data_IF_089066830672
#
_entry.id   IF_089066830672
#
_cell.length_a   1.000
_cell.length_b   1.000
_cell.length_c   1.000
_cell.angle_alpha   90.00
_cell.angle_beta   90.00
_cell.angle_gamma   90.00
#
_symmetry.space_group_name_H-M   'P 1'
#
loop_
_entity.id
_entity.type
_entity.pdbx_description
1 polymer ?
#
# COMPACT_ATOMS: atom_id res chain seq x y z
N UNK A 1 0.23 -5.94 -64.22
CA UNK A 1 0.66 -6.51 -63.40
C UNK A 1 0.92 -5.16 -62.14
N UNK A 2 -0.12 -6.07 -61.66
CA UNK A 2 -0.57 -5.02 -59.76
C UNK A 2 0.01 -5.70 -59.06
N UNK A 3 1.18 -5.21 -58.12
CA UNK A 3 1.58 -5.98 -56.78
C UNK A 3 0.39 -5.78 -55.39
N UNK A 4 0.23 -7.30 -55.28
CA UNK A 4 -0.64 -6.85 -53.85
C UNK A 4 0.21 -6.69 -52.67
N UNK A 5 -0.14 -6.25 -52.36
CA UNK A 5 0.34 -5.78 -50.86
C UNK A 5 -0.53 -6.23 -49.73
N UNK A 6 0.02 -7.67 -48.94
CA UNK A 6 -0.82 -8.62 -47.83
C UNK A 6 -0.27 -7.74 -46.70
N UNK A 7 -1.69 -7.60 -46.35
CA UNK A 7 -2.48 -7.51 -44.90
C UNK A 7 -1.79 -8.50 -44.08
N UNK A 8 -0.48 -7.86 -43.06
CA UNK A 8 0.08 -8.91 -41.90
C UNK A 8 -0.72 -8.74 -40.85
N UNK A 9 -2.16 -9.08 -40.48
CA UNK A 9 -2.85 -9.41 -39.44
C UNK A 9 -1.77 -10.09 -38.69
N UNK A 10 -1.33 -9.62 -37.02
CA UNK A 10 -0.45 -10.19 -36.61
C UNK A 10 -1.71 -10.70 -35.38
N UNK A 11 -2.14 -12.16 -35.19
CA UNK A 11 -2.70 -12.65 -34.38
C UNK A 11 -1.62 -12.77 -32.76
N UNK A 12 -2.08 -11.90 -31.74
CA UNK A 12 -1.12 -12.13 -30.66
C UNK A 12 -1.24 -13.69 -29.99
N UNK A 13 -0.52 -14.26 -30.44
CA UNK A 13 -0.72 -15.42 -29.27
C UNK A 13 -0.64 -14.94 -27.97
N UNK A 14 -1.91 -16.11 -27.57
CA UNK A 14 -1.99 -16.25 -26.02
C UNK A 14 -0.86 -17.30 -25.66
N UNK A 15 -0.29 -15.89 -24.88
CA UNK A 15 0.90 -16.82 -23.63
C UNK A 15 0.07 -17.55 -22.22
N UNK A 16 -1.09 -18.09 -22.30
CA UNK A 16 -1.48 -18.85 -20.82
C UNK A 16 -0.45 -19.79 -21.10
N UNK A 17 0.78 -20.16 -19.97
CA UNK A 17 1.24 -21.64 -20.21
C UNK A 17 1.69 -21.91 -19.09
N UNK A 18 0.95 -23.34 -18.39
CA UNK A 18 1.72 -24.01 -17.66
C UNK A 18 1.45 -25.45 -18.19
N UNK A 19 2.91 -26.08 -18.38
CA UNK A 19 3.13 -27.20 -18.28
C UNK A 19 4.58 -27.64 -18.32
N UNK A 20 4.82 -28.21 -17.03
CA UNK A 20 6.21 -29.77 -16.79
C UNK A 20 6.91 -29.91 -18.27
N UNK A 21 8.26 -30.18 -18.15
CA UNK A 21 9.08 -31.33 -18.10
C UNK A 21 10.36 -31.64 -17.31
N UNK A 22 10.55 -32.62 -16.57
CA UNK A 22 11.78 -33.26 -16.25
C UNK A 22 13.03 -32.88 -16.83
N UNK A 23 14.32 -32.43 -15.85
CA UNK A 23 15.85 -33.10 -15.93
C UNK A 23 16.05 -33.53 -14.18
N UNK A 24 17.08 -33.98 -14.34
CA UNK A 24 17.18 -35.18 -13.19
C UNK A 24 19.06 -34.50 -12.90
N UNK A 25 19.63 -34.26 -11.96
CA UNK A 25 20.84 -35.34 -11.74
C UNK A 25 21.34 -34.46 -10.35
N UNK A 26 22.18 -35.02 -9.39
CA UNK A 26 23.35 -35.77 -8.83
C UNK A 26 23.74 -34.35 -7.69
N UNK A 27 23.97 -35.46 -6.97
CA UNK A 27 24.68 -34.75 -5.19
C UNK A 27 26.34 -34.45 -5.26
N UNK A 28 26.72 -33.55 -4.91
CA UNK A 28 27.92 -33.16 -4.48
C UNK A 28 28.32 -32.53 -3.16
N UNK A 29 29.04 -33.18 -2.39
CA UNK A 29 29.95 -33.39 -1.43
C UNK A 29 29.90 -32.17 0.12
N UNK A 30 29.66 -32.61 1.03
CA UNK A 30 30.53 -32.58 2.47
C UNK A 30 32.01 -31.80 2.44
N UNK A 31 31.94 -30.71 3.28
CA UNK A 31 33.02 -30.25 3.95
C UNK A 31 32.73 -29.75 5.38
N UNK A 32 33.64 -30.63 6.14
CA UNK A 32 33.09 -31.67 7.55
C UNK A 32 34.41 -29.96 8.19
N UNK A 33 33.96 -30.12 9.46
CA UNK A 33 34.73 -29.80 10.62
C UNK A 33 35.43 -28.71 10.86
N UNK A 34 34.44 -27.88 12.12
CA UNK A 34 35.33 -26.49 12.78
C UNK A 34 34.42 -26.94 14.41
N UNK A 35 35.28 -27.36 15.46
CA UNK A 35 34.86 -27.52 16.34
C UNK A 35 35.00 -26.84 17.63
N UNK A 36 33.75 -26.20 18.48
CA UNK A 36 34.04 -24.91 19.27
C UNK A 36 34.45 -25.44 20.56
N UNK A 37 34.96 -24.34 21.14
CA UNK A 37 35.09 -24.65 22.82
C UNK A 37 36.34 -22.83 22.73
N UNK A 38 36.19 -22.32 23.76
CA UNK A 38 35.32 -21.73 24.73
C UNK A 38 35.32 -20.40 25.23
N UNK A 39 34.03 -20.29 25.92
CA UNK A 39 34.04 -18.94 26.34
C UNK A 39 34.94 -18.34 27.48
N UNK A 40 35.07 -16.63 27.84
CA UNK A 40 35.88 -16.05 28.79
C UNK A 40 36.50 -14.31 28.92
N UNK A 41 36.48 -13.69 29.12
CA UNK A 41 35.60 -13.22 30.28
C UNK A 41 34.63 -11.40 30.13
N UNK A 42 33.78 -11.40 30.60
CA UNK A 42 32.73 -9.91 30.67
C UNK A 42 33.87 -9.01 31.09
N UNK A 43 34.15 -7.91 30.30
CA UNK A 43 34.09 -6.78 31.00
C UNK A 43 33.78 -6.33 32.11
N UNK A 44 34.36 -5.93 33.28
CA UNK A 44 33.63 -5.10 34.29
C UNK A 44 32.67 -4.27 34.30
N UNK A 45 31.68 -3.96 34.47
CA UNK A 45 30.65 -2.63 34.93
C UNK A 45 31.58 -1.66 35.36
N UNK A 46 31.54 -0.37 34.88
CA UNK A 46 32.17 0.70 35.16
C UNK A 46 31.39 1.04 36.94
N UNK A 47 31.64 1.18 38.03
CA UNK A 47 30.75 1.75 39.18
C UNK A 47 30.87 2.97 39.28
N UNK A 48 29.38 3.39 39.21
CA UNK A 48 29.38 4.39 39.88
C UNK A 48 29.99 5.23 41.29
N UNK A 49 30.16 6.91 40.21
CA UNK A 49 30.55 7.81 41.66
C UNK A 49 30.15 7.84 42.54
N UNK A 50 30.47 7.96 44.38
CA UNK A 50 29.67 7.68 45.22
C UNK A 50 29.48 9.37 45.62
N UNK A 51 28.61 9.27 46.20
CA UNK A 51 27.98 10.59 46.21
C UNK A 51 28.74 11.26 47.99
N UNK A 52 29.09 12.40 48.06
CA UNK A 52 29.45 13.50 48.83
C UNK A 52 27.93 13.35 49.76
N UNK A 53 28.46 12.62 51.04
CA UNK A 53 27.70 13.09 52.05
C UNK A 53 28.71 14.44 53.18
N UNK A 54 27.30 14.84 53.78
CA UNK A 54 26.47 14.43 54.16
C UNK A 54 25.65 16.07 55.06
N UNK A 55 24.40 16.67 54.71
CA UNK A 55 23.42 16.75 55.74
C UNK A 55 22.41 15.99 55.69
N UNK A 56 21.91 15.64 56.25
CA UNK A 56 20.73 14.51 57.30
C UNK A 56 19.95 15.80 57.51
N UNK A 57 18.52 15.83 57.43
CA UNK A 57 17.37 15.20 56.31
C UNK A 57 15.96 15.82 56.69
N UNK A 58 14.79 15.77 55.82
CA UNK A 58 14.06 15.86 56.07
C UNK A 58 13.63 15.18 54.61
N UNK A 59 12.48 14.59 54.85
CA UNK A 59 11.60 13.00 54.68
C UNK A 59 11.05 13.54 53.34
N UNK A 60 10.82 13.39 51.93
CA UNK A 60 9.75 13.41 51.16
C UNK A 60 8.55 12.82 51.41
N UNK A 61 7.74 13.50 51.23
CA UNK A 61 6.39 12.86 51.59
C UNK A 61 5.47 12.00 49.96
N UNK A 62 4.56 11.28 50.18
CA UNK A 62 3.89 10.60 49.20
C UNK A 62 2.56 11.22 49.17
N UNK A 63 2.11 10.37 47.55
CA UNK A 63 0.74 11.41 46.93
C UNK A 63 -0.20 11.62 47.78
N UNK A 64 -1.14 12.29 47.25
CA UNK A 64 -2.94 12.26 47.20
C UNK A 64 -3.35 12.33 45.77
N UNK A 65 -4.31 11.55 45.57
CA UNK A 65 -5.64 11.36 44.59
C UNK A 65 -6.65 12.25 45.14
N UNK A 66 -6.94 13.19 43.97
CA UNK A 66 -8.57 13.32 44.06
C UNK A 66 -9.12 14.52 44.82
N UNK A 67 -9.51 15.44 43.28
CA UNK A 67 -10.30 16.68 43.82
C UNK A 67 -10.82 17.37 42.27
N UNK A 68 -12.39 17.22 42.43
CA UNK A 68 -12.87 17.30 41.07
C UNK A 68 -13.41 18.47 41.39
N UNK A 69 -13.36 19.77 40.30
CA UNK A 69 -14.14 20.81 39.90
C UNK A 69 -13.91 21.83 41.15
N UNK A 70 -13.45 23.53 39.74
CA UNK A 70 -13.68 24.94 40.26
C UNK A 70 -13.84 25.56 39.17
N UNK A 71 -15.08 25.90 38.89
CA UNK A 71 -15.48 27.54 37.91
C UNK A 71 -15.31 28.64 39.18
N UNK A 72 -14.71 29.61 37.93
CA UNK A 72 -14.52 30.57 37.99
C UNK A 72 -14.61 31.94 39.14
N UNK A 73 -13.62 33.25 39.49
CA UNK A 73 -13.57 33.62 40.43
C UNK A 73 -12.62 34.64 40.03
N UNK A 74 -12.82 35.94 39.90
CA UNK A 74 -12.02 37.21 39.31
C UNK A 74 -11.01 38.00 40.42
N UNK A 75 -9.81 38.00 39.74
CA UNK A 75 -9.12 39.37 40.70
C UNK A 75 -8.60 39.53 42.22
N UNK A 76 -7.83 39.39 42.61
CA UNK A 76 -7.24 39.79 43.90
C UNK A 76 -6.00 41.03 43.48
N UNK A 77 -5.28 41.80 44.46
CA UNK A 77 -4.42 42.89 43.69
C UNK A 77 -3.13 42.14 43.67
N UNK A 78 -2.05 43.37 42.97
CA UNK A 78 -0.89 43.26 42.60
C UNK A 78 -0.22 42.99 43.61
N UNK A 79 1.18 42.61 44.20
CA UNK A 79 2.10 42.85 44.94
C UNK A 79 3.08 43.25 44.41
N UNK A 80 3.65 44.32 45.11
CA UNK A 80 4.94 45.20 44.56
C UNK A 80 6.33 44.86 44.55
N UNK A 81 6.99 45.08 43.34
CA UNK A 81 8.25 45.30 43.07
C UNK A 81 9.62 45.13 43.67
N UNK A 82 10.39 44.14 44.00
CA UNK A 82 11.74 44.77 44.31
C UNK A 82 12.66 45.91 43.30
N UNK A 83 13.17 46.66 43.84
CA UNK A 83 13.95 47.79 42.91
C UNK A 83 15.14 47.26 42.57
N UNK A 84 15.49 47.60 41.11
CA UNK A 84 16.51 47.53 40.30
C UNK A 84 17.88 47.45 40.74
N UNK A 85 18.69 46.47 40.63
CA UNK A 85 20.01 47.07 40.73
C UNK A 85 20.53 47.56 38.95
N UNK A 86 21.48 48.49 39.51
CA UNK A 86 22.65 49.47 38.14
C UNK A 86 23.03 48.59 37.63
N UNK A 87 23.24 48.80 36.44
CA UNK A 87 23.46 48.39 35.27
C UNK A 87 25.23 48.09 35.42
N UNK A 88 25.90 47.21 35.09
CA UNK A 88 27.06 46.55 35.02
C UNK A 88 27.36 46.94 33.33
N UNK A 89 28.17 47.56 33.25
CA UNK A 89 29.09 47.80 31.31
C UNK A 89 29.24 46.22 31.10
N UNK A 90 28.89 46.36 29.80
CA UNK A 90 28.73 44.72 29.03
C UNK A 90 29.69 44.44 28.21
N UNK A 91 29.96 42.74 29.31
CA UNK A 91 30.13 41.92 28.40
C UNK A 91 30.16 41.50 27.21
N UNK A 92 30.72 41.58 25.91
CA UNK A 92 30.65 41.11 24.53
C UNK A 92 30.00 39.40 25.03
N UNK A 93 28.71 39.29 24.27
CA UNK A 93 28.01 38.28 24.11
C UNK A 93 28.91 36.70 23.69
N UNK A 94 29.15 36.49 24.46
CA UNK A 94 29.27 35.00 24.11
C UNK A 94 28.36 34.56 22.67
N UNK A 95 28.96 34.03 21.54
CA UNK A 95 27.85 33.34 20.61
C UNK A 95 27.73 32.38 21.02
N UNK A 96 25.81 32.23 21.20
CA UNK A 96 24.70 31.67 21.37
C UNK A 96 25.23 29.97 20.00
N UNK A 97 25.58 29.08 21.00
CA UNK A 97 25.46 27.58 20.64
C UNK A 97 24.09 27.73 19.21
N UNK A 98 24.27 27.36 18.42
CA UNK A 98 23.40 26.62 17.41
C UNK A 98 22.61 25.84 17.91
N UNK A 99 21.52 26.20 18.52
CA UNK A 99 20.49 25.24 19.15
C UNK A 99 19.93 24.26 18.06
N UNK A 100 20.32 22.99 18.85
CA UNK A 100 19.85 21.41 18.14
C UNK A 100 18.44 21.63 17.28
N UNK A 101 19.03 21.52 15.86
CA UNK A 101 17.63 21.45 15.65
C UNK A 101 16.35 20.60 16.14
N UNK A 102 14.97 21.37 16.99
CA UNK A 102 14.08 20.29 17.49
C UNK A 102 13.55 19.19 16.25
N UNK A 103 13.89 17.94 17.24
CA UNK A 103 13.16 16.49 16.28
C UNK A 103 11.57 16.94 16.10
N UNK A 104 11.42 16.62 14.84
CA UNK A 104 10.20 16.52 14.53
C UNK A 104 8.99 16.26 15.15
N UNK A 105 7.93 16.98 16.06
CA UNK A 105 7.42 16.27 16.83
C UNK A 105 6.50 15.23 15.82
N UNK A 106 6.51 14.23 16.27
CA UNK A 106 5.65 12.75 15.72
C UNK A 106 4.56 12.97 15.26
N UNK A 107 3.96 13.25 14.38
CA UNK A 107 3.07 13.39 13.45
C UNK A 107 1.34 12.71 14.46
N UNK A 108 1.07 13.53 15.10
CA UNK A 108 -0.16 13.25 15.83
C UNK A 108 -0.99 11.93 14.97
N UNK A 109 -1.44 11.04 15.89
CA UNK A 109 -2.01 9.99 15.10
C UNK A 109 -3.46 10.64 14.30
N UNK A 110 -3.31 10.06 12.65
CA UNK A 110 -4.95 10.55 12.71
C UNK A 110 -6.16 9.94 13.02
N UNK A 111 -6.92 10.63 13.29
CA UNK A 111 -8.24 9.94 14.05
C UNK A 111 -8.55 8.78 12.99
N UNK A 112 -8.66 7.74 13.07
CA UNK A 112 -8.85 6.58 12.40
C UNK A 112 -10.09 6.77 11.91
N UNK A 113 -10.29 7.26 10.31
CA UNK A 113 -11.30 6.72 9.52
C UNK A 113 -12.41 6.15 10.18
N UNK A 114 -13.72 6.12 10.16
CA UNK A 114 -14.61 4.89 10.64
C UNK A 114 -14.23 3.77 9.46
N UNK A 115 -13.97 2.65 10.20
CA UNK A 115 -13.14 1.59 8.78
C UNK A 115 -14.81 1.36 8.25
N UNK A 116 -15.17 1.36 6.91
CA UNK A 116 -16.25 1.09 5.86
C UNK A 116 -16.91 -0.42 6.51
N UNK A 117 -17.82 -0.89 6.14
CA UNK A 117 -18.83 -1.98 6.37
C UNK A 117 -18.15 -2.96 6.57
N UNK A 118 -17.23 -3.24 5.44
CA UNK A 118 -16.08 -4.49 5.42
C UNK A 118 -15.14 -5.00 6.78
N UNK A 119 -14.68 -3.55 7.74
CA UNK A 119 -14.04 -3.76 8.72
C UNK A 119 -14.79 -3.97 10.13
N UNK A 120 -16.42 -3.97 10.35
CA UNK A 120 -17.31 -3.95 11.54
C UNK A 120 -17.02 -5.28 12.33
N UNK A 121 -16.80 -6.11 11.71
CA UNK A 121 -16.11 -7.55 12.58
C UNK A 121 -15.07 -8.17 11.66
N UNK A 122 -14.05 -7.88 11.05
CA UNK A 122 -12.93 -7.82 11.01
C UNK A 122 -11.79 -8.11 11.23
N UNK A 123 -11.57 -9.08 12.11
CA UNK A 123 -10.06 -9.05 13.05
C UNK A 123 -8.78 -8.56 12.51
N UNK A 124 -8.10 -7.55 13.27
CA UNK A 124 -6.91 -7.37 12.57
C UNK A 124 -5.99 -8.56 12.59
N UNK A 125 -5.40 -8.36 11.47
CA UNK A 125 -4.50 -9.35 10.69
C UNK A 125 -4.12 -9.42 9.41
N UNK A 126 -3.94 -7.91 9.33
CA UNK A 126 -2.78 -7.70 8.25
C UNK A 126 -1.84 -6.83 8.80
N UNK A 127 -0.38 -7.02 7.79
CA UNK A 127 0.80 -6.41 7.91
C UNK A 127 2.06 -7.62 8.20
N UNK A 128 3.23 -7.29 9.01
CA UNK A 128 3.74 -8.10 9.07
C UNK A 128 3.71 -9.01 9.62
N UNK A 129 3.05 -9.22 11.18
CA UNK A 129 2.90 -9.52 11.92
C UNK A 129 2.25 -9.91 12.74
N UNK A 130 0.63 -9.81 11.47
CA UNK A 130 -1.12 -10.05 11.22
C UNK A 130 -1.60 -9.14 12.53
N UNK A 131 -1.48 -7.80 13.10
CA UNK A 131 -2.08 -7.32 14.00
C UNK A 131 -2.58 -6.16 13.83
N UNK A 132 -1.88 -5.77 12.24
CA UNK A 132 -2.80 -4.71 11.88
C UNK A 132 -4.02 -4.61 11.32
N UNK A 133 -5.00 -3.24 11.05
CA UNK A 133 -6.24 -3.45 10.51
C UNK A 133 -6.31 -4.05 8.89
N UNK A 134 -6.69 -4.82 8.54
CA UNK A 134 -6.66 -4.79 6.77
C UNK A 134 -7.76 -3.55 6.38
N UNK A 135 -8.09 -2.87 7.17
CA UNK A 135 -8.88 -1.74 6.48
C UNK A 135 -8.06 -0.24 6.85
N UNK A 136 -6.56 -0.34 7.34
CA UNK A 136 -5.99 0.62 7.91
C UNK A 136 -5.93 1.71 6.25
N UNK A 137 -6.37 2.56 6.33
CA UNK A 137 -5.48 3.37 5.20
C UNK A 137 -4.98 4.71 5.44
N UNK A 138 -3.84 4.88 4.43
CA UNK A 138 -2.78 6.15 4.99
C UNK A 138 -3.06 6.96 4.52
N UNK A 139 -2.40 7.98 4.83
CA UNK A 139 -2.88 9.03 3.92
C UNK A 139 -1.71 9.92 2.97
N UNK A 140 -2.08 9.85 1.78
CA UNK A 140 -1.08 10.70 0.73
C UNK A 140 -0.79 11.92 0.35
N UNK A 141 0.32 12.49 1.27
CA UNK A 141 0.20 13.85 0.77
C UNK A 141 -0.28 14.34 -0.53
N UNK A 142 -0.66 15.92 -0.55
CA UNK A 142 -0.46 16.58 -2.14
C UNK A 142 1.01 17.02 -2.93
N UNK A 143 0.87 16.89 -3.99
CA UNK A 143 2.19 16.89 -4.63
C UNK A 143 2.37 16.59 -5.97
N UNK A 144 3.30 17.03 -6.49
CA UNK A 144 3.81 16.45 -8.15
C UNK A 144 4.84 15.51 -8.36
N UNK A 145 4.44 14.76 -9.40
CA UNK A 145 5.80 14.20 -10.05
C UNK A 145 4.98 14.13 -11.75
N UNK A 146 5.88 13.11 -12.52
CA UNK A 146 5.83 12.55 -13.40
C UNK A 146 5.66 11.20 -13.79
N UNK A 147 3.90 10.97 -14.52
CA UNK A 147 3.20 9.87 -14.49
C UNK A 147 4.36 9.16 -15.88
N UNK A 148 4.43 7.47 -15.78
CA UNK A 148 5.17 6.98 -16.37
C UNK A 148 6.82 7.32 -16.31
N UNK A 149 7.30 8.13 -15.48
CA UNK A 149 8.75 8.12 -15.39
C UNK A 149 9.52 7.59 -13.76
N UNK A 150 10.33 6.77 -13.82
CA UNK A 150 11.75 6.53 -12.56
C UNK A 150 12.80 6.98 -13.03
N UNK A 151 13.45 7.51 -14.29
CA UNK A 151 14.22 7.85 -14.61
C UNK A 151 15.27 6.89 -14.99
N UNK A 152 15.38 5.39 -14.98
CA UNK A 152 16.05 4.44 -15.56
C UNK A 152 15.39 3.73 -16.30
N UNK A 153 14.32 2.89 -16.15
CA UNK A 153 13.65 2.36 -17.22
C UNK A 153 12.65 3.43 -18.22
N UNK A 154 11.61 4.22 -17.18
CA UNK A 154 10.84 5.01 -18.02
C UNK A 154 11.47 6.48 -17.87
N UNK A 155 11.80 6.78 -18.89
CA UNK A 155 12.49 8.36 -18.70
C UNK A 155 11.74 9.52 -19.23
N UNK A 156 10.95 9.58 -19.91
CA UNK A 156 9.95 10.53 -20.27
C UNK A 156 9.36 11.33 -19.38
N UNK A 157 9.57 12.92 -18.88
CA UNK A 157 9.18 13.16 -18.60
C UNK A 157 7.99 14.24 -18.58
N UNK A 158 7.50 13.78 -19.85
CA UNK A 158 6.55 15.00 -20.27
C UNK A 158 5.02 15.11 -19.82
N UNK A 159 4.72 14.23 -18.91
CA UNK A 159 3.88 13.70 -18.59
C UNK A 159 3.45 14.29 -16.99
N UNK A 160 3.76 15.56 -16.44
CA UNK A 160 3.52 16.12 -15.00
C UNK A 160 2.08 16.00 -14.61
N UNK A 161 2.13 15.94 -13.15
CA UNK A 161 0.99 15.65 -12.91
C UNK A 161 1.05 16.21 -11.73
N UNK A 162 -0.18 17.07 -11.07
CA UNK A 162 -0.54 17.30 -9.50
C UNK A 162 -1.94 16.36 -9.05
N UNK A 163 -1.41 15.99 -7.56
CA UNK A 163 -2.38 15.21 -7.18
C UNK A 163 -2.63 16.20 -5.77
N UNK A 164 -3.85 15.96 -5.49
CA UNK A 164 -4.21 16.16 -4.12
C UNK A 164 -4.11 15.39 -3.09
N UNK A 165 -3.95 15.70 -1.52
CA UNK A 165 -3.94 14.48 -0.54
C UNK A 165 -5.38 13.83 -0.81
N UNK A 166 -4.76 12.34 -0.56
CA UNK A 166 -6.15 11.06 -0.31
C UNK A 166 -5.35 10.15 0.57
N UNK A 167 -6.67 9.54 0.49
CA UNK A 167 -6.46 8.64 1.49
C UNK A 167 -6.11 7.56 0.65
N UNK A 168 -5.66 6.39 1.05
CA UNK A 168 -5.17 5.35 0.00
C UNK A 168 -5.26 4.29 0.69
N UNK A 169 -5.77 2.53 0.91
CA UNK A 169 -5.67 1.37 1.78
C UNK A 169 -4.51 0.92 1.47
N UNK A 170 -3.89 0.85 2.67
CA UNK A 170 -2.71 0.62 2.91
C UNK A 170 -2.37 -0.81 2.39
N UNK A 171 -3.22 -1.92 2.69
CA UNK A 171 -3.41 -3.17 1.96
C UNK A 171 -4.18 -3.35 1.18
N UNK A 172 -3.70 -4.53 -0.13
CA UNK A 172 -5.04 -4.75 -1.14
C UNK A 172 -6.51 -5.33 -0.48
N UNK A 173 -7.37 -5.29 -1.17
CA UNK A 173 -8.84 -5.98 -0.15
C UNK A 173 -8.27 -7.19 -0.24
N UNK A 174 -8.41 -7.63 0.83
CA UNK A 174 -8.44 -9.08 1.46
C UNK A 174 -9.88 -9.66 1.38
N UNK A 175 -9.86 -11.33 0.68
CA UNK A 175 -10.37 -12.09 0.65
C UNK A 175 -12.07 -11.88 2.07
N UNK A 176 -11.12 -11.53 3.16
CA UNK A 176 -11.72 -11.59 4.35
C UNK A 176 -13.20 -10.47 3.83
N UNK A 177 -12.04 -9.01 3.92
CA UNK A 177 -13.35 -7.76 3.43
C UNK A 177 -13.70 -7.78 1.99
N UNK A 178 -13.54 -8.52 0.99
CA UNK A 178 -14.56 -9.04 0.07
C UNK A 178 -15.50 -10.07 0.69
N UNK A 179 -15.21 -10.79 1.37
CA UNK A 179 -16.74 -11.94 2.04
C UNK A 179 -17.53 -11.16 2.36
N UNK A 180 -17.48 -9.64 3.00
CA UNK A 180 -18.45 -9.05 4.26
C UNK A 180 -18.85 -8.42 2.98
N UNK A 181 -18.78 -8.28 2.12
CA UNK A 181 -19.53 -7.69 0.74
C UNK A 181 -20.49 -8.32 0.27
N UNK A 182 -19.84 -9.91 -0.34
CA UNK A 182 -20.57 -10.47 -0.78
C UNK A 182 -21.57 -10.87 0.11
N UNK A 183 -21.44 -11.77 1.21
CA UNK A 183 -22.29 -11.52 2.45
C UNK A 183 -23.72 -10.98 2.49
N UNK A 184 -23.16 -9.17 2.11
CA UNK A 184 -24.56 -8.28 1.95
C UNK A 184 -25.46 -8.52 0.58
N UNK A 185 -24.91 -9.31 -0.38
CA UNK A 185 -25.12 -9.37 -1.77
C UNK A 185 -24.39 -8.43 -2.39
N UNK A 186 -23.34 -7.66 -1.67
CA UNK A 186 -23.13 -6.54 -3.01
C UNK A 186 -22.24 -7.36 -3.63
N UNK A 187 -21.92 -6.51 -5.22
CA UNK A 187 -21.05 -6.86 -6.42
C UNK A 187 -22.24 -7.30 -7.54
N UNK A 188 -23.73 -7.35 -7.75
CA UNK A 188 -24.60 -8.39 -7.60
C UNK A 188 -25.73 -7.36 -8.30
N UNK A 189 -26.35 -7.71 -9.69
CA UNK A 189 -27.13 -6.53 -10.36
C UNK A 189 -28.69 -6.67 -8.97
N UNK A 190 -28.63 -7.63 -7.93
CA UNK A 190 -30.12 -7.12 -7.08
C UNK A 190 -29.47 -6.25 -5.84
N UNK A 191 -28.14 -5.87 -6.16
CA UNK A 191 -27.67 -5.08 -5.12
C UNK A 191 -26.66 -4.30 -5.68
N UNK A 192 -26.94 -3.69 -6.90
CA UNK A 192 -25.82 -2.60 -7.59
C UNK A 192 -25.65 -1.61 -6.61
N UNK A 193 -24.21 -0.65 -6.49
CA UNK A 193 -23.96 0.74 -6.33
C UNK A 193 -25.07 1.70 -7.08
N UNK A 194 -25.45 2.96 -6.16
CA UNK A 194 -25.96 3.22 -6.45
C UNK A 194 -25.32 4.24 -7.98
N UNK A 195 -25.92 5.50 -8.82
CA UNK A 195 -25.40 5.76 -9.75
C UNK A 195 -24.55 7.08 -9.18
N UNK A 196 -23.48 7.40 -9.78
CA UNK A 196 -22.61 8.30 -8.95
C UNK A 196 -21.90 7.80 -7.54
N UNK A 197 -22.15 6.88 -7.65
CA UNK A 197 -21.49 6.69 -6.16
C UNK A 197 -19.92 6.23 -6.13
N UNK A 198 -18.93 6.45 -5.42
CA UNK A 198 -18.20 6.42 -5.33
C UNK A 198 -16.85 7.29 -6.17
N UNK A 199 -17.97 8.66 -6.83
CA UNK A 199 -17.15 9.60 -7.23
C UNK A 199 -15.93 9.89 -6.55
N UNK A 200 -14.45 10.48 -7.64
CA UNK A 200 -13.79 11.06 -7.12
C UNK A 200 -14.26 12.81 -6.93
N UNK A 201 -13.84 13.29 -5.26
CA UNK A 201 -14.69 14.57 -5.28
C UNK A 201 -14.20 15.79 -6.39
N UNK A 202 -13.33 15.37 -6.77
CA UNK A 202 -12.25 16.06 -8.04
C UNK A 202 -12.86 16.27 -9.28
N UNK A 203 -13.36 14.84 -9.65
CA UNK A 203 -13.27 14.39 -11.22
C UNK A 203 -14.76 14.47 -10.87
N UNK A 204 -15.85 15.22 -11.59
CA UNK A 204 -17.04 15.28 -12.65
C UNK A 204 -17.07 13.68 -13.62
N UNK A 205 -18.48 12.98 -12.95
CA UNK A 205 -18.61 11.93 -13.81
C UNK A 205 -17.62 10.40 -13.47
N UNK A 206 -16.67 10.32 -12.21
CA UNK A 206 -16.10 9.83 -11.95
C UNK A 206 -16.44 8.16 -11.19
N UNK A 207 -17.78 8.81 -11.06
CA UNK A 207 -18.81 7.93 -10.09
C UNK A 207 -19.73 6.61 -10.94
N UNK A 208 -20.08 5.85 -10.81
CA UNK A 208 -20.51 4.68 -10.81
C UNK A 208 -21.68 5.03 -12.02
N UNK A 209 -21.42 4.58 -13.11
CA UNK A 209 -22.56 4.59 -13.79
C UNK A 209 -23.87 3.16 -13.61
N UNK A 210 -25.17 3.69 -13.91
CA UNK A 210 -25.75 2.93 -13.85
C UNK A 210 -26.03 1.99 -14.54
N UNK A 211 -25.23 1.92 -16.13
CA UNK A 211 -25.36 1.22 -17.03
C UNK A 211 -24.09 -0.23 -16.85
N UNK A 212 -23.20 0.09 -15.80
CA UNK A 212 -22.14 -0.81 -15.73
C UNK A 212 -22.95 -2.01 -14.34
N UNK A 213 -24.79 -1.80 -13.91
CA UNK A 213 -25.05 -2.64 -13.46
C UNK A 213 -25.41 -4.23 -14.16
N UNK A 214 -25.55 -3.92 -15.16
CA UNK A 214 -25.52 -5.10 -16.66
C UNK A 214 -24.06 -6.06 -16.90
N UNK A 215 -23.17 -5.40 -15.89
CA UNK A 215 -21.87 -6.37 -16.25
C UNK A 215 -21.28 -6.89 -14.48
N UNK A 216 -22.23 -6.12 -13.92
CA UNK A 216 -22.50 -7.47 -12.61
C UNK A 216 -23.12 -8.56 -12.55
N UNK A 217 -22.61 -9.42 -11.58
CA UNK A 217 -23.03 -11.32 -11.57
C UNK A 217 -24.72 -11.32 -10.93
N UNK A 218 -25.29 -11.53 -11.50
CA UNK A 218 -27.13 -11.56 -11.60
C UNK A 218 -26.99 -12.00 -10.16
N UNK A 219 -26.82 -12.68 -9.12
CA UNK A 219 -26.54 -12.93 -7.73
C UNK A 219 -25.69 -13.27 -6.85
N UNK A 220 -25.71 -13.69 -5.89
CA UNK A 220 -24.31 -13.93 -4.82
C UNK A 220 -23.39 -14.94 -5.14
N UNK A 221 -24.74 -16.12 -5.96
CA UNK A 221 -24.07 -17.46 -5.88
C UNK A 221 -23.27 -17.39 -7.55
N UNK A 222 -23.53 -16.31 -8.75
CA UNK A 222 -22.78 -16.00 -9.83
C UNK A 222 -21.55 -15.69 -9.52
N UNK A 223 -21.69 -14.98 -8.69
CA UNK A 223 -20.57 -14.05 -8.27
C UNK A 223 -19.58 -14.74 -7.34
N UNK A 224 -19.91 -15.83 -6.36
CA UNK A 224 -18.98 -16.63 -6.10
C UNK A 224 -18.24 -17.54 -6.94
N UNK A 225 -19.34 -18.05 -8.28
CA UNK A 225 -18.70 -18.93 -9.10
C UNK A 225 -17.90 -17.68 -10.01
N UNK A 226 -17.99 -16.68 -10.54
CA UNK A 226 -17.15 -15.78 -11.21
C UNK A 226 -15.81 -15.76 -10.61
N UNK A 227 -15.61 -15.35 -9.08
CA UNK A 227 -14.08 -15.44 -8.66
C UNK A 227 -13.44 -16.07 -8.18
N UNK A 228 -14.30 -17.56 -9.21
CA UNK A 228 -13.28 -18.89 -8.87
C UNK A 228 -12.69 -18.65 -10.05
N UNK A 229 -11.82 -18.33 -10.59
CA UNK A 229 -11.04 -18.03 -11.83
C UNK A 229 -10.16 -19.33 -12.32
N UNK A 230 -9.66 -19.11 -11.58
CA UNK A 230 -8.20 -20.35 -11.79
C UNK A 230 -8.53 -21.27 -10.39
N UNK A 231 -8.69 -22.43 -10.77
CA UNK A 231 -8.29 -23.74 -9.38
C UNK A 231 -7.35 -23.71 -8.52
N UNK A 232 -6.34 -22.91 -9.52
CA UNK A 232 -5.24 -23.28 -8.89
C UNK A 232 -4.41 -22.29 -7.82
N UNK A 233 -4.93 -21.04 -8.37
CA UNK A 233 -4.30 -20.05 -7.67
C UNK A 233 -5.79 -19.02 -7.38
N UNK A 234 -6.79 -18.95 -7.10
CA UNK A 234 -8.02 -18.07 -6.91
C UNK A 234 -7.82 -18.49 -5.54
N UNK A 235 -8.19 -17.37 -4.64
CA UNK A 235 -7.93 -16.80 -2.90
C UNK A 235 -9.43 -17.06 -2.38
N UNK A 236 -10.73 -16.67 -3.29
CA UNK A 236 -11.91 -17.14 -2.78
C UNK A 236 -11.79 -18.66 -2.40
N UNK A 237 -12.59 -18.54 -1.11
CA UNK A 237 -13.30 -19.96 -1.32
C UNK A 237 -14.61 -20.25 -0.09
N UNK A 238 -15.85 -21.04 -0.52
CA UNK A 238 -16.90 -20.66 -0.24
C UNK A 238 -16.85 -20.53 1.21
N UNK A 239 -16.24 -21.22 2.13
CA UNK A 239 -16.28 -21.54 3.54
C UNK A 239 -14.80 -20.43 3.99
N UNK A 240 -14.73 -19.43 4.97
CA UNK A 240 -13.93 -18.51 5.29
C UNK A 240 -12.57 -19.35 6.03
N UNK A 241 -11.85 -19.02 6.36
CA UNK A 241 -10.78 -19.62 6.31
C UNK A 241 -9.29 -19.32 6.57
N UNK A 242 -8.00 -20.14 5.61
CA UNK A 242 -6.64 -19.26 5.87
C UNK A 242 -6.61 -18.32 4.51
N UNK A 243 -7.54 -18.12 3.89
CA UNK A 243 -7.06 -17.03 2.55
C UNK A 243 -7.74 -15.68 3.17
N UNK A 244 -8.29 -15.34 4.47
CA UNK A 244 -8.90 -14.21 4.55
C UNK A 244 -8.21 -13.21 4.67
N UNK A 245 -7.08 -13.14 4.64
CA UNK A 245 -5.73 -12.66 4.62
C UNK A 245 -5.02 -12.08 3.48
N UNK A 246 -5.76 -13.45 2.31
CA UNK A 246 -4.66 -13.05 1.20
C UNK A 246 -5.28 -11.76 0.16
N UNK A 247 -4.65 -11.09 -0.64
CA UNK A 247 -5.69 -10.46 -1.50
C UNK A 247 -6.45 -11.02 -2.46
N UNK A 248 -8.09 -10.64 -2.36
CA UNK A 248 -8.97 -10.95 -3.46
C UNK A 248 -8.33 -10.93 -4.87
N UNK A 249 -8.38 -12.27 -5.43
CA UNK A 249 -8.10 -11.88 -7.36
C UNK A 249 -9.69 -12.32 -7.30
N UNK A 250 -8.90 -12.86 -8.99
CA UNK A 250 -10.13 -13.14 -9.64
C UNK A 250 -11.13 -11.77 -9.87
N UNK A 251 -11.32 -11.04 -9.58
CA UNK A 251 -12.63 -9.61 -9.28
C UNK A 251 -12.17 -8.92 -10.87
N UNK A 252 -13.21 -8.73 -11.32
CA UNK A 252 -13.08 -7.32 -12.68
C UNK A 252 -13.33 -6.38 -11.93
N UNK A 253 -12.90 -5.63 -12.93
CA UNK A 253 -12.65 -3.88 -12.89
C UNK A 253 -14.26 -3.27 -11.85
N UNK A 254 -15.33 -4.03 -12.27
CA UNK A 254 -16.61 -3.53 -11.95
C UNK A 254 -16.92 -3.95 -10.50
N UNK A 255 -16.65 -5.33 -9.95
CA UNK A 255 -16.53 -5.70 -8.47
C UNK A 255 -15.76 -4.69 -7.83
N UNK A 256 -14.66 -4.89 -8.25
CA UNK A 256 -13.61 -4.17 -7.96
C UNK A 256 -14.10 -2.49 -7.19
N UNK A 257 -15.08 -1.78 -8.46
CA UNK A 257 -15.32 -0.79 -8.09
C UNK A 257 -16.34 -0.85 -7.35
N UNK A 258 -17.37 -1.76 -7.27
CA UNK A 258 -18.42 -1.80 -6.37
C UNK A 258 -18.24 -2.00 -5.24
N UNK A 259 -17.09 -2.86 -4.94
CA UNK A 259 -16.70 -3.53 -3.21
C UNK A 259 -15.99 -1.79 -2.98
N UNK A 260 -15.18 -1.02 -3.18
CA UNK A 260 -14.60 0.22 -2.83
C UNK A 260 -15.84 1.32 -2.45
N UNK A 261 -16.85 1.47 -3.19
CA UNK A 261 -18.00 2.24 -3.25
C UNK A 261 -19.07 1.79 -2.00
N UNK A 262 -19.13 0.10 -1.72
CA UNK A 262 -19.82 0.09 -0.37
C UNK A 262 -19.08 -0.06 0.55
N UNK A 263 -17.53 0.20 0.74
CA UNK A 263 -16.52 0.15 1.55
C UNK A 263 -16.15 1.66 1.94
N UNK A 264 -16.98 2.63 1.37
CA UNK A 264 -17.57 4.00 1.71
C UNK A 264 -16.24 4.72 1.06
N UNK A 265 -15.31 4.08 -0.26
CA UNK A 265 -13.96 4.66 -1.00
C UNK A 265 -14.82 4.68 -2.49
N UNK A 266 -13.47 4.15 -3.16
CA UNK A 266 -13.71 4.43 -4.68
C UNK A 266 -12.42 3.69 -5.43
N UNK A 267 -12.00 3.44 -6.51
CA UNK A 267 -11.29 2.84 -7.10
C UNK A 267 -9.85 4.41 -7.00
N UNK A 268 -8.68 4.10 -6.54
CA UNK A 268 -7.59 5.23 -7.04
C UNK A 268 -8.15 5.70 -9.11
N UNK A 269 -7.59 6.66 -8.86
CA UNK A 269 -7.05 6.81 -10.49
C UNK A 269 -5.74 6.23 -10.68
N UNK A 270 -5.11 6.49 -11.69
CA UNK A 270 -4.50 6.18 -12.46
C UNK A 270 -3.05 7.30 -11.58
N UNK A 271 -3.23 8.35 -11.72
CA UNK A 271 -2.58 9.15 -11.15
C UNK A 271 -2.40 9.16 -9.45
N UNK A 272 -3.39 8.81 -9.21
CA UNK A 272 -2.83 8.44 -7.25
C UNK A 272 -2.32 7.22 -6.92
N UNK A 273 -2.70 6.30 -7.98
CA UNK A 273 -2.00 5.50 -7.65
C UNK A 273 -0.05 5.33 -8.12
N UNK A 274 -0.01 5.50 -8.90
CA UNK A 274 1.41 5.97 -9.61
C UNK A 274 2.17 7.09 -8.32
N UNK A 275 1.79 7.82 -8.31
CA UNK A 275 2.11 9.04 -7.41
C UNK A 275 2.82 8.52 -5.81
N UNK A 276 1.56 7.54 -5.27
CA UNK A 276 1.79 6.28 -4.14
C UNK A 276 2.90 5.61 -4.34
N UNK A 277 2.75 5.14 -5.11
CA UNK A 277 4.05 4.19 -5.93
C UNK A 277 5.43 4.53 -5.83
N UNK A 278 5.55 5.67 -6.57
CA UNK A 278 6.87 6.56 -7.33
C UNK A 278 7.28 7.07 -5.91
N UNK A 279 6.33 6.97 -5.18
CA UNK A 279 6.80 8.12 -3.46
C UNK A 279 6.83 9.29 -3.97
N UNK A 280 6.07 10.03 -4.52
CA UNK A 280 5.60 11.33 -5.34
C UNK A 280 7.06 11.52 -5.90
N UNK A 281 7.76 12.97 -5.40
CA UNK A 281 8.32 13.70 -6.74
C UNK A 281 9.62 12.54 -6.35
N UNK A 282 9.86 11.71 -5.67
CA UNK A 282 11.18 11.29 -5.56
C UNK A 282 11.13 9.89 -6.98
N UNK A 283 10.35 9.92 -7.85
CA UNK A 283 10.42 9.25 -8.42
C UNK A 283 10.93 7.72 -8.64
N UNK A 284 10.49 6.71 -7.68
CA UNK A 284 10.97 5.71 -7.41
C UNK A 284 10.80 4.62 -8.26
N UNK A 285 11.75 3.89 -8.72
CA UNK A 285 11.80 3.04 -9.77
C UNK A 285 10.60 1.20 -9.01
N UNK A 286 11.15 1.38 -7.73
CA UNK A 286 10.29 0.44 -6.96
C UNK A 286 9.12 1.33 -5.51
N UNK A 287 8.37 0.87 -5.39
CA UNK A 287 8.07 2.26 -3.84
C UNK A 287 9.15 1.50 -2.76
N UNK A 288 10.19 1.43 -2.49
CA UNK A 288 10.61 0.48 -1.89
C UNK A 288 12.22 1.56 -2.23
N UNK A 289 12.62 1.94 -3.88
CA UNK A 289 13.65 1.95 -3.85
C UNK A 289 14.08 3.61 -3.34
N UNK A 290 15.64 3.21 -2.40
CA UNK A 290 16.33 4.21 -1.52
C UNK A 290 18.08 3.88 -2.18
N UNK A 291 18.94 4.71 -2.90
CA UNK A 291 18.23 5.48 -3.80
C UNK A 291 17.19 5.47 -4.88
N UNK A 292 16.08 6.12 -4.82
CA UNK A 292 14.77 6.26 -5.82
C UNK A 292 15.16 5.11 -7.41
N UNK A 293 16.53 5.32 -7.59
CA UNK A 293 16.80 4.34 -9.20
C UNK A 293 17.41 3.39 -8.79
N UNK A 294 17.34 2.96 -7.13
CA UNK A 294 17.76 1.80 -7.04
C UNK A 294 16.54 0.65 -7.97
N UNK A 295 17.31 -0.66 -8.39
CA UNK A 295 16.84 -1.39 -9.08
C UNK A 295 16.97 -2.89 -8.32
N UNK A 296 16.87 -2.65 -6.65
CA UNK A 296 17.11 -3.90 -6.36
C UNK A 296 15.75 -4.29 -6.22
N UNK A 297 15.32 -6.09 -5.85
CA UNK A 297 14.39 -6.61 -5.65
C UNK A 297 14.75 -7.84 -5.10
N UNK A 298 14.70 -8.42 -3.91
CA UNK A 298 14.38 -10.22 -3.70
C UNK A 298 13.16 -10.63 -2.88
N UNK A 299 12.76 -11.61 -2.34
CA UNK A 299 11.99 -11.90 -1.53
C UNK A 299 11.23 -11.48 -0.63
N UNK A 300 12.05 -10.39 0.63
CA UNK A 300 12.28 -9.34 1.18
C UNK A 300 11.21 -8.53 1.02
N UNK A 301 11.47 -7.83 -0.47
CA UNK A 301 10.46 -6.82 -0.53
C UNK A 301 9.15 -6.96 -1.93
N UNK A 302 8.74 -7.87 -1.96
CA UNK A 302 7.73 -8.09 -3.14
C UNK A 302 7.43 -9.54 -3.15
N UNK A 303 6.80 -9.90 -3.47
CA UNK A 303 5.98 -11.32 -4.07
C UNK A 303 5.31 -11.15 -6.00
N UNK A 304 6.84 -11.97 -6.61
CA UNK A 304 6.56 -12.11 -8.10
C UNK A 304 7.60 -13.35 -8.59
N UNK A 305 7.91 -13.18 -9.89
CA UNK A 305 8.37 -14.08 -10.75
C UNK A 305 9.69 -13.80 -11.15
N UNK A 306 10.76 -14.65 -10.62
CA UNK A 306 12.36 -14.17 -10.10
C UNK A 306 12.93 -14.80 -11.97
N UNK A 307 12.36 -15.96 -12.21
CA UNK A 307 12.95 -16.51 -13.85
C UNK A 307 11.74 -17.16 -14.31
N UNK A 308 12.43 -17.33 -15.68
CA UNK A 308 11.52 -18.18 -16.45
C UNK A 308 11.28 -20.17 -16.06
N UNK A 309 11.94 -20.39 -14.98
CA UNK A 309 11.62 -21.62 -14.34
C UNK A 309 10.42 -21.69 -13.68
N UNK A 310 10.04 -20.22 -13.24
CA UNK A 310 8.73 -20.75 -12.72
C UNK A 310 8.89 -20.64 -11.08
N UNK A 311 9.94 -19.51 -10.63
CA UNK A 311 10.71 -19.68 -9.58
C UNK A 311 9.66 -18.84 -9.25
N UNK A 312 8.73 -18.60 -8.01
CA UNK A 312 8.32 -17.28 -7.15
C UNK A 312 8.64 -17.45 -6.40
N UNK A 313 8.63 -15.82 -5.79
CA UNK A 313 9.22 -15.55 -4.24
C UNK A 313 8.14 -14.74 -3.93
N UNK A 314 7.49 -15.57 -2.80
CA UNK A 314 6.29 -15.10 -1.54
C UNK A 314 6.66 -15.85 -0.69
N UNK A 315 6.07 -17.30 -0.63
CA UNK A 315 6.43 -17.76 0.76
C UNK A 315 7.87 -18.29 1.00
N UNK A 316 8.88 -18.19 0.05
CA UNK A 316 9.82 -18.44 0.02
C UNK A 316 10.17 -20.14 0.00
N UNK A 317 9.66 -20.54 -1.37
CA UNK A 317 9.76 -22.00 -1.78
C UNK A 317 9.95 -21.84 -2.77
N UNK A 318 10.70 -22.73 -3.48
CA UNK A 318 10.86 -22.89 -5.17
C UNK A 318 9.51 -23.15 -5.81
N UNK A 319 9.14 -22.59 -6.50
CA UNK A 319 7.70 -22.92 -7.54
C UNK A 319 6.87 -21.96 -7.63
N UNK A 320 5.98 -21.70 -8.16
CA UNK A 320 4.85 -20.59 -8.12
C UNK A 320 3.47 -21.43 -7.91
N UNK A 321 2.98 -21.00 -6.45
CA UNK A 321 1.75 -21.90 -6.02
C UNK A 321 0.79 -20.55 -5.38
N UNK A 322 -0.64 -21.20 -4.87
CA UNK A 322 -1.55 -20.26 -4.20
C UNK A 322 -0.73 -19.94 -3.11
N UNK A 323 0.50 -20.49 -2.19
CA UNK A 323 1.27 -19.51 -1.54
C UNK A 323 1.74 -18.36 -1.44
N UNK A 324 2.34 -18.22 -3.06
CA UNK A 324 2.94 -17.12 -3.04
C UNK A 324 1.87 -15.73 -3.14
N UNK A 325 0.59 -16.24 -3.37
CA UNK A 325 0.03 -14.86 -3.48
C UNK A 325 -0.72 -14.38 -1.66
N UNK A 326 0.73 -14.19 -1.15
CA UNK A 326 0.64 -14.18 -0.26
C UNK A 326 0.12 -13.08 1.11
N UNK A 327 -0.14 -13.11 2.23
CA UNK A 327 -0.70 -12.24 3.28
C UNK A 327 -0.55 -10.60 3.04
N UNK A 328 -1.67 -9.90 3.23
CA UNK A 328 -1.19 -8.62 2.89
C UNK A 328 -0.19 -7.73 3.61
N UNK A 329 0.54 -7.09 3.61
CA UNK A 329 1.75 -6.69 4.72
C UNK A 329 2.50 -7.31 4.70
N UNK A 330 2.88 -8.66 4.55
CA UNK A 330 4.07 -9.53 4.73
C UNK A 330 5.70 -9.41 4.80
N UNK A 331 5.96 -8.20 3.54
CA UNK A 331 6.66 -8.26 3.40
C UNK A 331 6.91 -6.50 3.44
N UNK A 332 7.06 -6.08 4.70
CA UNK A 332 7.50 -4.35 5.30
C UNK A 332 8.72 -3.75 4.79
N UNK A 333 9.58 -4.49 3.54
CA UNK A 333 10.92 -3.54 3.68
C UNK A 333 10.39 -3.13 1.79
N UNK A 334 9.00 -3.68 1.64
CA UNK A 334 8.72 -3.32 0.23
C UNK A 334 7.95 -2.31 0.27
N UNK A 335 7.41 -1.76 1.66
CA UNK A 335 6.80 -0.91 1.97
C UNK A 335 6.57 0.59 0.76
N UNK A 336 5.86 1.22 0.44
CA UNK A 336 6.15 2.80 -0.09
C UNK A 336 6.56 3.86 0.77
N UNK A 337 6.84 4.79 0.57
CA UNK A 337 6.99 6.04 1.13
C UNK A 337 6.13 6.57 2.21
N UNK A 338 4.93 5.70 2.14
CA UNK A 338 3.94 6.64 3.24
C UNK A 338 3.58 4.94 3.56
N UNK A 339 4.34 3.82 3.46
CA UNK A 339 3.89 2.74 4.63
C UNK A 339 3.04 2.03 3.78
N UNK A 340 2.32 2.15 2.74
CA UNK A 340 1.42 1.60 1.52
C UNK A 340 2.50 0.03 1.08
N UNK A 341 1.73 -0.89 1.50
CA UNK A 341 2.28 -2.33 1.49
C UNK A 341 1.79 -3.06 -0.17
N UNK A 342 2.49 -3.82 -0.20
CA UNK A 342 2.73 -4.51 -1.56
C UNK A 342 1.80 -3.36 -2.91
N UNK A 343 2.38 -2.45 -2.73
CA UNK A 343 1.94 -1.79 -4.51
C UNK A 343 2.39 -2.78 -5.29
N UNK A 344 3.64 -2.90 -5.24
CA UNK A 344 4.15 -3.84 -6.36
C UNK A 344 3.88 -5.34 -6.18
N UNK A 345 3.83 -6.51 -7.26
CA UNK A 345 3.49 -7.89 -6.62
C UNK A 345 2.15 -8.32 -5.88
N UNK A 346 2.02 -9.68 -5.37
CA UNK A 346 1.40 -9.83 -4.62
C UNK A 346 -0.27 -9.97 -5.74
N UNK A 347 -0.65 -9.05 -6.04
CA UNK A 347 -2.00 -9.17 -7.21
C UNK A 347 -1.57 -7.70 -7.75
N UNK A 348 -1.47 -7.68 -9.52
CA UNK A 348 -1.80 -6.08 -9.79
C UNK A 348 -3.49 -5.38 -9.16
N UNK A 349 -3.47 -4.43 -10.26
CA UNK A 349 -4.21 -4.11 -8.62
C UNK A 349 -5.28 -2.92 -10.18
N UNK A 350 -6.19 -2.90 -10.24
CA UNK A 350 -7.22 -2.12 -11.13
C UNK A 350 -7.17 -0.48 -10.41
N UNK A 351 -7.32 0.07 -11.75
CA UNK A 351 -7.53 1.38 -11.08
C UNK A 351 -8.83 2.08 -11.78
N UNK A 352 -9.49 3.57 -11.58
CA UNK A 352 -10.78 3.96 -12.74
C UNK A 352 -10.18 4.34 -13.98
N UNK A 353 -8.94 4.78 -14.40
CA UNK A 353 -8.35 5.32 -15.63
C UNK A 353 -8.79 4.13 -16.78
N UNK A 354 -9.57 4.51 -17.95
CA UNK A 354 -8.94 4.08 -18.91
C UNK A 354 -7.91 3.93 -19.41
N UNK A 355 -7.22 2.61 -20.21
CA UNK A 355 -5.94 2.96 -20.90
C UNK A 355 -5.67 4.03 -22.20
N UNK A 356 -5.42 4.98 -22.19
CA UNK A 356 -5.33 6.23 -23.11
C UNK A 356 -4.11 6.83 -22.76
N UNK A 357 -3.55 8.01 -23.98
CA UNK A 357 -2.66 8.91 -23.90
C UNK A 357 -3.00 9.62 -22.40
N UNK A 358 -1.91 10.11 -21.47
CA UNK A 358 -2.16 10.88 -20.36
C UNK A 358 -2.55 12.49 -20.62
N UNK A 359 -3.76 12.75 -19.78
CA UNK A 359 -4.65 14.02 -20.33
C UNK A 359 -3.50 14.91 -19.66
N UNK A 360 -3.34 16.65 -20.17
CA UNK A 360 -1.85 17.30 -20.18
C UNK A 360 -2.85 18.56 -20.45
N UNK A 361 -2.43 19.29 -19.58
CA UNK A 361 -2.39 19.44 -18.20
C UNK A 361 -3.44 18.41 -17.26
N UNK A 362 -2.52 17.74 -16.09
CA UNK A 362 -2.96 16.83 -14.87
C UNK A 362 -3.04 17.47 -13.46
N UNK A 363 -4.53 17.63 -13.48
CA UNK A 363 -4.88 18.59 -11.47
C UNK A 363 -5.39 17.29 -11.43
N UNK A 364 -5.54 16.39 -10.47
CA UNK A 364 -5.80 15.48 -10.11
C UNK A 364 -6.88 14.77 -10.91
N UNK A 365 -6.30 14.49 -12.20
CA UNK A 365 -7.03 13.94 -13.58
C UNK A 365 -6.89 12.34 -13.61
N UNK A 366 -8.10 11.90 -14.89
CA UNK A 366 -8.18 10.87 -14.62
C UNK A 366 -8.96 10.64 -16.63
N UNK A 367 -8.33 9.53 -17.28
CA UNK A 367 -9.13 8.81 -18.20
C UNK A 367 -9.95 8.51 -18.31
N UNK A 368 -11.30 9.61 -18.23
CA UNK A 368 -12.98 8.51 -17.84
C UNK A 368 -13.73 8.49 -19.50
N UNK A 369 -13.03 8.74 -20.43
CA UNK A 369 -13.82 8.32 -21.59
C UNK A 369 -14.13 6.82 -22.04
N UNK A 370 -14.93 5.95 -22.16
CA UNK A 370 -14.67 4.64 -22.41
C UNK A 370 -13.65 4.37 -23.91
N UNK A 371 -13.05 3.23 -23.37
CA UNK A 371 -11.41 2.94 -24.47
C UNK A 371 -11.96 1.15 -24.47
N UNK A 372 -10.91 0.87 -24.58
CA UNK A 372 -11.30 -0.84 -24.66
C UNK A 372 -10.64 -1.35 -23.64
N UNK A 373 -10.02 -1.22 -22.94
CA UNK A 373 -8.66 -1.91 -21.83
C UNK A 373 -9.15 -0.43 -20.49
N UNK A 374 -8.69 -1.03 -19.29
CA UNK A 374 -8.90 -0.43 -18.21
C UNK A 374 -7.16 -0.38 -17.66
N UNK A 375 -7.10 0.88 -17.03
CA UNK A 375 -5.32 0.31 -16.50
C UNK A 375 -5.36 -0.43 -15.37
N UNK A 376 -4.38 -0.63 -15.18
CA UNK A 376 -3.84 -1.91 -14.36
C UNK A 376 -2.57 -1.59 -13.89
N UNK A 377 -1.93 -1.52 -12.73
CA UNK A 377 -0.90 -1.39 -12.13
C UNK A 377 -0.37 -2.06 -11.03
N UNK A 378 1.13 -2.31 -10.60
CA UNK A 378 1.63 -3.29 -9.40
C UNK A 378 2.49 -4.28 -10.36
N UNK A 379 1.66 -5.12 -10.77
CA UNK A 379 2.18 -6.59 -11.30
C UNK A 379 1.70 -7.26 -10.40
N UNK A 380 1.95 -9.06 -10.47
CA UNK A 380 1.55 -9.58 -9.73
C UNK A 380 2.24 -11.02 -9.17
N UNK A 381 2.49 -11.66 -8.19
CA UNK A 381 3.46 -12.83 -7.90
C UNK A 381 3.75 -13.82 -9.28
N UNK A 382 3.22 -13.75 -10.24
CA UNK A 382 3.87 -14.46 -11.62
C UNK A 382 4.49 -13.70 -12.43
N UNK A 383 4.66 -12.12 -12.18
CA UNK A 383 4.89 -11.38 -13.02
C UNK A 383 6.49 -11.04 -13.03
N UNK A 384 7.06 -10.95 -14.07
CA UNK A 384 8.77 -10.57 -13.37
C UNK A 384 9.53 -8.75 -12.94
N UNK A 385 10.21 -8.63 -12.45
CA UNK A 385 10.69 -7.55 -12.14
C UNK A 385 10.29 -6.38 -13.22
N UNK A 386 10.59 -6.20 -14.16
CA UNK A 386 10.40 -5.35 -15.16
C UNK A 386 9.01 -4.85 -15.45
N UNK A 387 7.87 -5.65 -14.99
CA UNK A 387 6.73 -5.48 -14.52
C UNK A 387 5.94 -5.13 -13.63
N UNK A 388 6.40 -4.66 -12.69
CA UNK A 388 6.79 -4.41 -11.17
C UNK A 388 7.20 -3.08 -11.26
N UNK A 389 7.39 -2.22 -11.75
CA UNK A 389 7.88 -0.68 -12.12
C UNK A 389 6.60 0.10 -11.54
N UNK A 390 6.90 1.12 -10.62
CA UNK A 390 6.44 2.01 -10.14
C UNK A 390 5.22 2.90 -11.43
N UNK A 391 6.42 3.05 -12.34
CA UNK A 391 5.58 3.67 -13.98
C UNK A 391 5.19 2.44 -14.75
N UNK A 392 5.47 1.25 -14.93
CA UNK A 392 4.81 0.58 -15.35
C UNK A 392 3.27 0.59 -15.62
N UNK A 393 2.64 0.33 -16.89
CA UNK A 393 1.47 -0.05 -17.08
C UNK A 393 0.83 -1.06 -17.44
N UNK A 394 -0.04 -1.39 -17.34
CA UNK A 394 -0.59 -3.34 -18.08
C UNK A 394 -2.33 -2.57 -18.67
N UNK A 395 -2.56 -2.82 -19.98
CA UNK A 395 -3.12 -1.71 -20.67
C UNK A 395 -3.98 -2.59 -21.82
N UNK A 396 -3.87 -4.26 -21.06
CA UNK A 396 -4.76 -5.59 -22.40
C UNK A 396 -5.59 -5.87 -21.11
N UNK A 397 -6.37 -5.58 -20.38
CA UNK A 397 -7.48 -6.25 -19.76
C UNK A 397 -8.52 -5.33 -20.19
N UNK A 398 -9.44 -5.83 -20.35
CA UNK A 398 -11.09 -5.01 -20.70
C UNK A 398 -11.35 -5.14 -18.90
N UNK A 399 -12.36 -4.39 -18.85
CA UNK A 399 -13.42 -4.04 -17.50
C UNK A 399 -13.70 -5.75 -16.70
N UNK A 400 -14.31 -6.23 -17.96
CA UNK A 400 -15.11 -7.85 -17.28
C UNK A 400 -14.12 -8.69 -17.35
N UNK A 401 -12.69 -8.28 -17.50
CA UNK A 401 -11.67 -9.61 -17.67
C UNK A 401 -11.40 -9.45 -16.10
N UNK A 402 -10.71 -11.27 -15.48
CA UNK A 402 -10.47 -11.45 -14.34
C UNK A 402 -9.58 -12.64 -14.65
N UNK A 403 -8.35 -12.14 -13.55
CA UNK A 403 -6.66 -13.24 -13.39
C UNK A 403 -7.11 -13.40 -11.92
N UNK A 404 -6.03 -14.95 -12.29
CA UNK A 404 -4.86 -15.01 -10.60
C UNK A 404 -4.28 -13.96 -9.76
N UNK A 405 -3.98 -12.71 -10.91
CA UNK A 405 -3.10 -11.90 -11.00
C UNK A 405 -3.69 -10.84 -10.31
N UNK A 406 -5.00 -10.72 -10.75
CA UNK A 406 -5.79 -9.26 -10.82
C UNK A 406 -6.62 -8.95 -9.54
N UNK A 407 -6.40 -7.83 -8.88
CA UNK A 407 -6.88 -7.50 -7.44
C UNK A 407 -7.11 -5.90 -7.76
N UNK A 408 -7.49 -5.57 -6.30
CA UNK A 408 -7.42 -4.06 -6.13
C UNK A 408 -7.32 -3.48 -4.80
N UNK A 409 -6.94 -2.43 -4.75
CA UNK A 409 -6.95 -1.73 -3.58
C UNK A 409 -7.98 -0.30 -3.59
N UNK A 410 -8.58 0.12 -2.70
CA UNK A 410 -9.74 1.56 -2.42
C UNK A 410 -8.82 2.75 -2.03
N UNK A 411 -9.22 3.58 -2.62
CA UNK A 411 -9.02 4.86 -2.65
C UNK A 411 -9.98 6.23 -1.57
N UNK A 412 -9.85 6.94 -1.07
CA UNK A 412 -10.49 7.33 0.08
C UNK A 412 -10.37 9.15 0.21
N UNK A 413 -11.63 9.44 1.10
CA UNK A 413 -11.08 11.26 1.02
C UNK A 413 -9.91 11.51 2.26
N UNK A 414 -9.09 12.29 2.28
CA UNK A 414 -8.21 12.06 3.24
C UNK A 414 -9.25 11.98 4.52
#
# INVERSE_FOLDING_TARGET
MPAIVLALTVTGATVGCGNSSTATDGPAAGGTGGTGGTGGTAGSAGTGGTAGTGGKGGTAGSAGTGGTGGTGGTAGSAGTGGTAGTGGTGGTAGSAGTGGTAGTGGTGGTAGSAGGPSCKSLAAKCGPVGTASCCESAVVPEGTFYRSFDGVTYTDNSNPATVSAFGLDTYEITVGRFRAFVAEGGGTQAKPPAAGSGANPKLAASGWDAAWNASLSADTAALKAAVKCNAKFQTWTDTAGNNEQRPINCVNWFEAFAFCIWDGGRLPTEAEWNYAASGGSEQRVYPWSSPPSSTTIDEAYASYLVDANKLCFGDGVAGCTLADLIFAGTKPQGNGRWGHADLEGNVQEWTLDWFATYPTPCSDCANLAAGSYRVVRGGCFDDIPSDLLSSHRFNYFSPSYRDNGLGARCARTP
#
